data_IF_197076614411
#
_entry.id   IF_197076614411
#
_cell.length_a   1.000
_cell.length_b   1.000
_cell.length_c   1.000
_cell.angle_alpha   90.00
_cell.angle_beta   90.00
_cell.angle_gamma   90.00
#
_symmetry.space_group_name_H-M   'P 1'
#
loop_
_entity.id
_entity.type
_entity.pdbx_description
1 polymer ?
#
# COMPACT_ATOMS: atom_id res chain seq x y z
N UNK A 1 27.84 -4.52 -16.68
CA UNK A 1 26.44 -3.41 -16.62
C UNK A 1 27.15 -2.67 -15.36
N UNK A 2 26.75 -1.05 -15.59
CA UNK A 2 27.16 -0.20 -15.21
C UNK A 2 26.87 -0.25 -13.45
N UNK A 3 27.42 0.38 -12.69
CA UNK A 3 27.42 0.08 -11.18
C UNK A 3 25.63 1.83 -11.10
N UNK A 4 24.88 1.06 -10.53
CA UNK A 4 23.15 1.67 -10.47
C UNK A 4 23.23 2.87 -9.67
N UNK A 5 24.33 2.79 -8.71
CA UNK A 5 24.53 4.12 -7.99
C UNK A 5 23.95 3.60 -6.34
N UNK A 6 23.97 4.46 -5.64
CA UNK A 6 23.94 4.52 -3.94
C UNK A 6 22.35 5.11 -3.72
N UNK A 7 21.43 4.07 -3.04
CA UNK A 7 20.40 4.53 -2.61
C UNK A 7 19.56 4.60 -1.38
N UNK A 8 18.73 5.51 -0.67
CA UNK A 8 18.74 5.58 0.77
C UNK A 8 16.79 4.87 0.85
N UNK A 9 16.52 3.97 1.57
CA UNK A 9 15.31 3.71 2.12
C UNK A 9 14.80 3.79 3.05
N UNK A 10 14.05 4.39 3.64
CA UNK A 10 13.58 4.40 5.54
C UNK A 10 12.33 3.49 5.37
N UNK A 11 12.61 3.75 6.78
CA UNK A 11 11.37 2.32 7.43
C UNK A 11 11.80 0.74 6.75
N UNK A 12 13.00 0.41 6.48
CA UNK A 12 13.44 -0.57 5.90
C UNK A 12 13.42 -2.14 6.24
N UNK A 13 12.77 -1.91 7.75
CA UNK A 13 12.78 -3.28 8.42
C UNK A 13 10.70 -3.56 8.15
N UNK A 14 10.27 -2.29 7.43
CA UNK A 14 8.57 -2.83 7.58
C UNK A 14 8.28 -3.53 6.25
N UNK A 15 6.87 -3.50 6.22
CA UNK A 15 6.93 -4.61 5.30
C UNK A 15 7.31 -4.38 3.41
N UNK A 16 6.69 -3.14 3.23
CA UNK A 16 6.97 -2.46 2.21
C UNK A 16 8.30 -2.10 1.85
N UNK A 17 9.07 -1.37 3.02
CA UNK A 17 10.30 -1.18 2.69
C UNK A 17 11.25 -2.41 2.63
N UNK A 18 11.46 -3.19 3.49
CA UNK A 18 11.99 -4.33 3.53
C UNK A 18 12.10 -5.26 2.07
N UNK A 19 11.09 -5.39 1.66
CA UNK A 19 10.23 -5.78 0.20
C UNK A 19 11.27 -4.87 -1.21
N UNK A 20 11.45 -3.69 -0.52
CA UNK A 20 11.93 -2.63 -1.95
C UNK A 20 13.52 -2.75 -1.43
N UNK A 21 13.76 -2.81 -0.64
CA UNK A 21 15.28 -3.22 -0.24
C UNK A 21 15.93 -4.49 -1.10
N UNK A 22 15.05 -5.22 -0.96
CA UNK A 22 15.40 -6.97 -1.21
C UNK A 22 15.68 -6.29 -2.79
N UNK A 23 14.03 -5.65 -3.55
CA UNK A 23 14.01 -5.44 -5.26
C UNK A 23 15.24 -4.46 -5.41
N UNK A 24 15.93 -3.65 -4.77
CA UNK A 24 16.51 -2.59 -5.21
C UNK A 24 18.04 -3.51 -5.19
N UNK A 25 18.38 -4.62 -4.26
CA UNK A 25 19.85 -4.73 -4.17
C UNK A 25 19.84 -5.76 -5.51
N UNK A 26 18.39 -6.36 -5.95
CA UNK A 26 18.80 -7.52 -7.26
C UNK A 26 18.44 -6.58 -8.48
N UNK A 27 18.09 -5.16 -8.32
CA UNK A 27 18.67 -4.80 -9.60
C UNK A 27 20.16 -3.70 -9.24
N UNK A 28 21.14 -4.01 -8.52
CA UNK A 28 22.33 -4.07 -8.04
C UNK A 28 22.38 -2.43 -7.72
N UNK A 29 21.64 -2.29 -6.79
CA UNK A 29 21.70 -0.86 -6.11
C UNK A 29 22.41 -1.18 -5.21
N UNK A 30 23.42 -0.28 -4.88
CA UNK A 30 23.72 -0.23 -3.12
C UNK A 30 22.50 0.68 -2.11
N UNK A 31 22.44 0.14 -0.96
CA UNK A 31 20.93 0.63 -0.51
C UNK A 31 21.23 0.67 1.03
N UNK A 32 21.25 2.28 1.26
CA UNK A 32 21.49 2.62 2.66
C UNK A 32 20.20 2.49 3.59
N UNK A 33 20.22 1.26 3.87
CA UNK A 33 18.34 1.18 4.85
C UNK A 33 18.77 1.75 6.34
N UNK A 34 17.50 2.39 6.55
CA UNK A 34 17.26 3.13 8.17
C UNK A 34 15.90 2.81 8.48
N UNK A 35 15.93 2.82 9.47
CA UNK A 35 14.39 2.58 10.21
C UNK A 35 14.50 3.81 11.01
N UNK A 36 13.05 3.97 10.96
CA UNK A 36 12.28 5.42 11.50
C UNK A 36 12.22 5.75 13.33
N UNK A 37 12.45 6.38 13.45
CA UNK A 37 12.25 6.92 14.78
C UNK A 37 10.99 7.56 14.78
N UNK A 38 10.03 7.64 15.55
CA UNK A 38 8.96 8.07 15.36
C UNK A 38 8.83 9.07 15.58
N UNK A 39 8.27 10.48 14.45
CA UNK A 39 8.00 10.99 14.84
C UNK A 39 6.84 11.60 13.90
N UNK A 40 6.34 12.91 13.99
CA UNK A 40 5.16 13.51 13.46
C UNK A 40 5.46 13.34 11.90
N UNK A 41 4.38 12.77 10.86
CA UNK A 41 4.97 12.41 9.81
C UNK A 41 5.06 13.63 8.44
N UNK A 42 4.62 14.44 9.12
CA UNK A 42 4.98 15.57 8.54
C UNK A 42 6.52 16.10 8.90
N UNK A 43 6.48 16.50 9.86
CA UNK A 43 8.38 16.49 9.97
C UNK A 43 8.90 15.42 9.43
N UNK A 44 8.66 14.17 9.74
CA UNK A 44 9.44 12.95 8.85
C UNK A 44 9.87 13.44 7.32
N UNK A 45 8.77 13.85 6.79
CA UNK A 45 8.93 14.02 5.48
C UNK A 45 9.77 15.32 4.81
N UNK A 46 9.68 16.85 5.85
CA UNK A 46 9.93 17.92 6.05
C UNK A 46 11.77 17.41 5.82
N UNK A 47 12.25 17.01 7.19
CA UNK A 47 13.34 16.58 7.53
C UNK A 47 13.73 15.77 6.47
N UNK A 48 13.62 15.00 6.20
CA UNK A 48 14.17 13.65 4.79
C UNK A 48 14.32 14.95 3.66
N UNK A 49 13.40 15.69 3.15
CA UNK A 49 13.44 16.95 2.33
C UNK A 49 14.93 18.03 2.20
N UNK A 50 14.77 18.33 3.81
CA UNK A 50 15.74 19.04 3.98
C UNK A 50 17.41 18.37 3.54
N UNK A 51 17.25 17.18 4.43
CA UNK A 51 18.55 16.44 4.60
C UNK A 51 19.06 16.05 2.62
N UNK A 52 17.45 15.86 1.73
CA UNK A 52 18.39 15.67 0.57
C UNK A 52 18.62 16.86 -0.41
N UNK A 53 17.99 18.18 0.36
CA UNK A 53 18.67 19.26 -0.56
C UNK A 53 19.57 20.00 0.39
N UNK A 54 20.22 19.17 1.67
CA UNK A 54 21.87 19.37 2.22
C UNK A 54 23.02 18.43 0.75
N UNK A 55 22.07 17.37 0.55
CA UNK A 55 22.86 16.50 -0.57
C UNK A 55 23.13 16.93 -1.75
N UNK A 56 24.10 16.88 -2.53
CA UNK A 56 24.18 17.58 -3.58
C UNK A 56 24.49 16.41 -4.67
N UNK A 57 23.84 14.92 -4.49
CA UNK A 57 24.21 13.45 -4.89
C UNK A 57 22.24 13.45 -4.75
N UNK A 58 21.46 13.54 -3.93
CA UNK A 58 20.08 13.23 -4.87
C UNK A 58 19.66 13.96 -5.50
N UNK A 59 19.13 13.06 -6.47
CA UNK A 59 18.22 13.50 -7.48
C UNK A 59 16.95 13.81 -7.21
N UNK A 60 16.07 12.24 -6.73
CA UNK A 60 14.76 12.58 -6.90
C UNK A 60 14.31 11.54 -5.73
N UNK A 61 13.10 12.33 -5.04
CA UNK A 61 12.58 11.41 -3.86
C UNK A 61 11.35 10.76 -4.05
N UNK A 62 11.06 9.41 -3.78
CA UNK A 62 9.77 8.60 -4.13
C UNK A 62 9.93 8.89 -2.60
N UNK A 63 8.50 9.43 -2.74
CA UNK A 63 7.64 9.30 -1.36
C UNK A 63 6.17 8.18 -1.77
N UNK A 64 6.00 7.53 -0.97
CA UNK A 64 5.07 6.24 -0.41
C UNK A 64 3.89 7.28 0.28
N UNK A 65 3.13 7.17 -0.66
CA UNK A 65 1.35 8.33 0.52
C UNK A 65 1.14 6.72 0.06
N UNK A 66 -0.71 6.94 0.38
CA UNK A 66 -1.55 6.14 0.53
C UNK A 66 -3.15 6.40 -0.10
N UNK A 67 -3.76 5.44 -0.03
CA UNK A 67 -5.33 5.13 -0.49
C UNK A 67 -5.79 6.24 0.13
N UNK A 68 -5.22 6.72 1.78
CA UNK A 68 -6.50 7.16 2.60
C UNK A 68 -5.86 8.48 2.51
N UNK A 69 -4.88 8.93 1.27
CA UNK A 69 -4.70 10.49 1.34
C UNK A 69 -5.41 10.98 -0.35
N UNK A 70 -5.98 9.65 -1.14
CA UNK A 70 -6.93 9.80 -2.19
C UNK A 70 -8.25 9.93 -1.87
N UNK A 71 -8.83 9.18 -1.27
CA UNK A 71 -10.60 8.76 -1.51
C UNK A 71 -10.94 8.75 -0.24
N UNK A 72 -11.02 9.69 0.62
CA UNK A 72 -11.55 9.81 1.90
C UNK A 72 -12.18 11.39 2.21
N UNK A 73 -13.03 11.28 1.31
CA UNK A 73 -13.55 13.18 1.43
C UNK A 73 -15.23 13.40 1.64
N UNK A 74 -15.84 11.84 2.18
CA UNK A 74 -16.77 11.62 2.29
C UNK A 74 -17.79 11.61 1.22
N UNK A 75 -17.28 11.71 -0.13
CA UNK A 75 -17.48 11.77 -1.31
C UNK A 75 -17.62 10.01 -1.80
N UNK A 76 -18.12 9.26 -1.64
CA UNK A 76 -17.95 7.71 -2.46
C UNK A 76 -18.47 8.26 -3.83
N UNK A 77 -17.14 8.29 -4.54
CA UNK A 77 -16.81 8.36 -5.89
C UNK A 77 -16.89 6.97 -6.53
N UNK A 78 -17.03 6.36 -8.13
CA UNK A 78 -17.03 5.72 -8.32
C UNK A 78 -15.59 5.13 -9.41
N UNK A 79 -14.67 6.19 -9.50
CA UNK A 79 -13.39 6.01 -10.33
C UNK A 79 -12.28 7.36 -9.09
N UNK A 80 -11.36 7.28 -8.91
CA UNK A 80 -10.18 7.91 -8.07
C UNK A 80 -9.34 8.21 -9.12
N UNK A 81 -8.86 9.18 -9.25
CA UNK A 81 -7.13 9.64 -10.15
C UNK A 81 -6.41 10.47 -9.36
N UNK A 82 -5.45 10.36 -9.98
CA UNK A 82 -4.38 11.48 -9.13
C UNK A 82 -4.57 12.66 -8.86
N UNK A 83 -5.40 13.02 -9.49
CA UNK A 83 -6.14 14.77 -8.97
C UNK A 83 -7.13 14.78 -7.55
N UNK A 84 -7.68 14.02 -7.27
CA UNK A 84 -8.38 13.51 -6.00
C UNK A 84 -7.38 13.56 -4.96
N UNK A 85 -7.93 14.11 -3.84
CA UNK A 85 -7.73 14.26 -2.18
C UNK A 85 -8.47 13.98 -1.20
N UNK A 86 -8.01 13.27 -0.40
CA UNK A 86 -9.30 13.70 1.26
C UNK A 86 -9.25 14.36 2.05
N UNK A 87 -10.32 14.43 2.51
CA UNK A 87 -10.86 15.93 3.15
C UNK A 87 -10.79 15.74 4.41
N UNK A 88 -9.78 16.30 5.26
CA UNK A 88 -9.14 16.27 6.26
C UNK A 88 -9.96 16.81 7.52
N UNK A 89 -10.93 17.71 7.13
CA UNK A 89 -11.52 17.80 7.87
C UNK A 89 -12.81 17.28 8.14
N UNK A 90 -13.27 16.83 7.46
CA UNK A 90 -14.18 15.40 7.25
C UNK A 90 -13.18 14.36 7.89
N UNK A 91 -12.17 13.85 7.98
CA UNK A 91 -11.39 13.07 8.86
C UNK A 91 -11.64 12.91 9.94
N UNK A 92 -11.41 14.34 10.51
CA UNK A 92 -11.27 14.81 11.79
C UNK A 92 -12.38 14.80 12.51
N UNK A 93 -13.11 15.41 11.39
CA UNK A 93 -14.76 15.40 12.20
C UNK A 93 -15.32 13.78 12.87
N UNK A 94 -15.21 13.34 11.55
CA UNK A 94 -15.99 11.48 11.69
C UNK A 94 -14.98 10.99 12.36
N UNK A 95 -13.84 10.88 12.44
CA UNK A 95 -12.92 10.27 13.39
C UNK A 95 -13.17 8.34 13.02
N UNK A 96 -13.15 8.49 12.29
CA UNK A 96 -13.32 6.63 11.46
C UNK A 96 -12.70 5.97 11.63
N UNK A 97 -12.54 4.97 11.67
CA UNK A 97 -10.89 3.54 11.67
C UNK A 97 -10.29 4.28 11.14
N UNK A 98 -8.86 4.59 11.31
CA UNK A 98 -7.59 4.97 10.30
C UNK A 98 -7.94 6.53 10.20
N UNK A 99 -8.83 7.07 10.81
CA UNK A 99 -8.33 8.41 10.47
C UNK A 99 -7.27 9.58 10.64
N UNK A 100 -6.77 9.04 11.70
CA UNK A 100 -5.11 10.00 12.39
C UNK A 100 -4.33 9.52 11.37
N UNK A 101 -4.51 8.14 10.58
CA UNK A 101 -3.81 7.61 9.67
C UNK A 101 -3.55 8.41 7.80
N UNK A 102 -4.65 8.79 7.91
CA UNK A 102 -5.66 9.31 7.00
C UNK A 102 -5.07 11.20 6.56
N UNK A 103 -5.13 11.04 8.03
CA UNK A 103 -5.02 13.27 7.94
C UNK A 103 -3.60 13.17 8.04
N UNK A 104 -2.68 12.05 8.72
CA UNK A 104 -0.98 12.14 8.64
C UNK A 104 -0.46 12.17 7.27
N UNK A 105 -1.12 11.21 5.90
CA UNK A 105 -0.14 10.83 4.84
C UNK A 105 -0.97 11.90 3.94
N UNK A 106 -2.30 12.56 4.03
CA UNK A 106 -2.42 13.70 3.65
C UNK A 106 -2.24 14.84 4.01
N UNK A 107 -1.90 15.17 4.88
CA UNK A 107 -0.99 16.40 5.58
C UNK A 107 0.71 16.36 4.50
N UNK A 108 1.24 15.15 5.43
CA UNK A 108 2.51 14.77 5.13
C UNK A 108 2.93 15.09 3.48
N UNK A 109 2.03 14.41 2.31
CA UNK A 109 2.13 14.20 1.16
C UNK A 109 1.82 15.44 0.41
N UNK A 110 1.14 16.24 1.07
CA UNK A 110 1.23 17.89 0.64
C UNK A 110 2.03 19.08 1.29
N UNK A 111 2.68 18.49 2.51
CA UNK A 111 3.58 19.55 2.65
C UNK A 111 5.14 18.73 2.23
N UNK A 112 5.45 17.53 1.40
CA UNK A 112 6.27 17.36 0.79
C UNK A 112 6.62 18.01 -0.58
N UNK A 113 5.30 18.09 -1.44
CA UNK A 113 4.84 19.14 -2.67
C UNK A 113 5.24 20.08 -2.89
N UNK A 114 4.64 20.40 -1.35
CA UNK A 114 5.16 22.30 -1.48
C UNK A 114 6.55 22.52 -0.86
N UNK A 115 6.80 21.80 0.03
CA UNK A 115 8.50 21.84 0.42
C UNK A 115 9.36 21.49 -1.08
N UNK A 116 9.18 20.46 -1.87
CA UNK A 116 10.01 20.30 -2.86
C UNK A 116 9.81 21.62 -4.31
N UNK A 117 8.66 21.82 -4.13
CA UNK A 117 8.60 23.03 -4.95
C UNK A 117 9.04 23.70 -5.00
N UNK A 118 9.00 24.86 -3.31
CA UNK A 118 9.90 25.68 -3.63
C UNK A 118 11.13 25.59 -3.15
N UNK A 119 11.46 24.46 -3.41
CA UNK A 119 13.14 24.20 -3.25
C UNK A 119 13.81 23.49 -4.62
N UNK A 120 13.09 23.27 -5.51
CA UNK A 120 13.24 22.36 -6.72
C UNK A 120 13.55 21.24 -6.51
N UNK A 121 13.47 20.20 -5.97
CA UNK A 121 13.78 19.25 -5.39
C UNK A 121 12.83 18.18 -6.31
N UNK A 122 13.40 17.04 -7.10
CA UNK A 122 12.09 16.55 -7.57
C UNK A 122 11.73 15.71 -6.69
N UNK A 123 9.96 15.49 -6.72
CA UNK A 123 9.39 15.08 -5.74
C UNK A 123 7.97 13.83 -6.53
N UNK A 124 8.08 12.77 -6.56
CA UNK A 124 7.12 12.21 -7.05
C UNK A 124 6.26 10.94 -5.93
N UNK A 125 5.36 11.54 -5.80
CA UNK A 125 4.35 10.42 -4.73
C UNK A 125 3.99 9.18 -5.31
N UNK A 126 3.98 7.67 -5.02
CA UNK A 126 3.40 6.94 -5.20
C UNK A 126 2.40 6.68 -4.19
N UNK A 127 1.20 6.31 -4.73
CA UNK A 127 -0.24 6.37 -4.08
C UNK A 127 -0.47 4.51 -4.39
N UNK A 128 -0.21 3.99 -3.23
CA UNK A 128 -0.23 2.32 -2.78
C UNK A 128 -1.93 1.97 -2.60
N UNK A 129 -3.03 1.18 -2.85
CA UNK A 129 -3.89 0.49 -2.40
C UNK A 129 -3.51 -0.16 -1.09
N UNK A 130 -4.54 -1.70 -1.16
CA UNK A 130 -4.23 -2.28 0.20
C UNK A 130 -2.74 -3.21 -0.18
N UNK A 131 -1.72 -3.11 0.17
CA UNK A 131 -0.71 -3.79 0.08
C UNK A 131 -0.61 -5.39 0.42
N UNK A 132 -0.46 -6.27 -0.56
CA UNK A 132 -1.00 -7.67 -0.20
C UNK A 132 -0.03 -8.42 -1.02
N UNK A 133 0.33 -9.50 -0.37
CA UNK A 133 1.73 -10.59 -0.75
C UNK A 133 2.52 -11.17 -0.05
N UNK A 134 3.43 -11.62 -0.40
CA UNK A 134 4.54 -12.11 0.69
C UNK A 134 5.33 -11.05 1.04
N UNK A 135 6.11 -11.91 2.17
CA UNK A 135 6.79 -10.86 2.94
C UNK A 135 8.28 -11.59 3.73
N UNK A 136 8.96 -10.18 4.05
CA UNK A 136 9.99 -11.36 4.28
C UNK A 136 10.27 -10.37 5.86
N UNK A 137 9.38 -10.02 6.70
CA UNK A 137 9.75 -9.61 7.85
C UNK A 137 9.27 -10.79 8.85
N UNK A 138 9.05 -10.62 10.24
CA UNK A 138 9.20 -11.61 10.87
C UNK A 138 7.42 -11.39 11.55
N UNK A 139 7.28 -10.26 11.58
CA UNK A 139 5.17 -10.04 12.08
C UNK A 139 4.32 -9.71 11.34
N UNK A 140 3.03 -10.07 11.12
CA UNK A 140 2.25 -10.10 10.64
C UNK A 140 2.64 -8.29 9.90
N UNK A 141 2.29 -8.29 8.48
CA UNK A 141 1.84 -6.72 7.84
C UNK A 141 0.59 -6.44 8.54
N UNK A 142 0.86 -5.07 8.98
CA UNK A 142 -0.49 -4.08 9.13
C UNK A 142 -1.92 -4.45 7.89
N UNK A 143 -1.31 -3.77 6.88
CA UNK A 143 -1.90 -4.69 5.56
C UNK A 143 -2.96 -5.52 5.74
N UNK A 144 -1.91 -6.95 5.95
CA UNK A 144 -2.62 -7.95 6.17
C UNK A 144 -3.45 -8.52 7.17
N UNK A 145 -3.34 -8.09 8.68
CA UNK A 145 -4.64 -7.47 9.32
C UNK A 145 -6.10 -6.96 8.76
N UNK A 146 -6.14 -6.57 7.77
CA UNK A 146 -7.38 -6.06 7.04
C UNK A 146 -7.63 -7.36 5.53
N UNK A 147 -6.42 -7.27 4.88
CA UNK A 147 -6.36 -8.53 3.43
C UNK A 147 -6.91 -9.09 3.88
N UNK A 148 -6.31 -10.03 5.23
CA UNK A 148 -6.51 -11.38 5.77
C UNK A 148 -8.34 -11.22 6.76
N UNK A 149 -8.93 -10.44 7.02
CA UNK A 149 -9.38 -10.43 7.79
C UNK A 149 -10.58 -11.48 7.25
N UNK A 150 -11.36 -11.95 6.46
CA UNK A 150 -11.99 -12.98 5.71
C UNK A 150 -11.33 -14.33 6.31
N UNK A 151 -10.41 -14.77 6.26
CA UNK A 151 -9.56 -15.81 6.49
C UNK A 151 -9.54 -16.13 8.04
N UNK A 152 -8.96 -14.63 8.86
CA UNK A 152 -9.12 -14.87 10.35
C UNK A 152 -10.43 -14.55 11.08
N UNK A 153 -11.61 -14.39 10.68
CA UNK A 153 -12.89 -14.23 10.65
C UNK A 153 -12.64 -12.76 11.59
N UNK A 154 -11.64 -11.78 11.38
CA UNK A 154 -11.40 -10.27 11.65
C UNK A 154 -12.99 -9.70 11.63
N UNK A 155 -14.38 -9.89 12.10
CA UNK A 155 -15.06 -9.35 12.21
C UNK A 155 -15.04 -7.18 12.22
N UNK A 156 -14.09 -6.95 12.92
CA UNK A 156 -14.43 -5.42 13.08
C UNK A 156 -13.43 -5.19 11.81
N UNK A 157 -12.73 -5.77 11.08
CA UNK A 157 -12.16 -5.34 9.54
C UNK A 157 -13.07 -5.80 8.63
N UNK A 158 -13.84 -5.94 8.44
CA UNK A 158 -15.16 -6.29 7.05
C UNK A 158 -15.72 -4.88 6.45
N UNK A 159 -16.04 -3.90 7.38
CA UNK A 159 -16.32 -2.47 6.94
C UNK A 159 -14.86 -1.92 6.05
N UNK A 160 -13.64 -2.40 6.16
CA UNK A 160 -12.73 -1.68 5.40
C UNK A 160 -12.27 -2.46 3.74
N UNK A 161 -13.30 -3.93 3.71
CA UNK A 161 -13.06 -4.44 2.40
C UNK A 161 -14.21 -4.10 1.71
N UNK A 162 -15.25 -3.07 2.36
CA UNK A 162 -16.12 -2.90 1.35
C UNK A 162 -16.80 -1.18 0.51
N UNK A 163 -16.08 -1.38 -0.51
CA UNK A 163 -15.32 -2.33 -1.71
C UNK A 163 -13.45 -2.23 -1.34
N UNK A 164 -12.95 -2.21 -1.56
CA UNK A 164 -11.23 -2.81 -1.70
C UNK A 164 -10.54 -2.86 -2.91
N UNK A 165 -9.37 -2.08 -2.95
CA UNK A 165 -8.73 -2.10 -4.09
C UNK A 165 -7.51 -2.65 -3.44
N UNK A 166 -6.91 -4.08 -3.96
CA UNK A 166 -5.34 -4.12 -4.06
C UNK A 166 -4.07 -3.75 -5.01
N UNK A 167 -3.15 -3.86 -4.43
CA UNK A 167 -1.97 -3.78 -5.13
C UNK A 167 -0.83 -4.70 -4.23
N UNK A 168 -0.47 -5.71 -5.40
CA UNK A 168 0.56 -6.49 -5.23
C UNK A 168 1.97 -6.02 -4.42
N UNK A 169 2.57 -6.42 -3.43
CA UNK A 169 4.09 -5.89 -2.60
C UNK A 169 5.20 -5.95 -3.56
N UNK A 170 4.91 -6.61 -4.62
CA UNK A 170 6.65 -6.86 -5.87
C UNK A 170 5.94 -6.01 -6.91
N UNK A 171 4.88 -5.94 -7.07
CA UNK A 171 4.59 -4.55 -7.90
C UNK A 171 4.86 -3.01 -7.63
N UNK A 172 4.67 -3.01 -6.68
CA UNK A 172 4.37 -1.64 -5.50
C UNK A 172 5.96 -1.39 -5.45
N UNK A 173 6.73 -2.55 -5.08
CA UNK A 173 8.04 -2.47 -5.67
C UNK A 173 8.99 -2.06 -6.35
N UNK A 174 8.20 -2.72 -7.95
CA UNK A 174 8.94 -2.45 -8.58
C UNK A 174 8.38 -1.40 -9.59
N UNK A 175 7.44 -0.66 -9.16
CA UNK A 175 6.81 0.81 -9.29
C UNK A 175 7.36 1.40 -8.52
N UNK A 176 8.23 1.39 -7.60
CA UNK A 176 8.71 2.79 -7.00
C UNK A 176 10.04 2.72 -7.61
N UNK A 177 10.70 1.94 -7.96
CA UNK A 177 12.33 1.54 -9.00
C UNK A 177 12.04 2.01 -10.14
N UNK A 178 10.75 2.01 -10.76
CA UNK A 178 10.19 2.40 -11.93
C UNK A 178 10.26 3.77 -12.33
N UNK A 179 9.34 4.82 -11.58
CA UNK A 179 9.34 5.70 -11.38
C UNK A 179 10.61 6.49 -10.37
N UNK A 180 11.68 6.15 -10.06
CA UNK A 180 12.91 6.60 -9.63
C UNK A 180 13.74 6.61 -10.96
N UNK A 181 13.62 5.59 -11.76
CA UNK A 181 14.35 5.33 -13.13
C UNK A 181 13.83 6.21 -14.37
N UNK A 182 12.40 6.09 -14.12
CA UNK A 182 11.91 6.85 -15.57
C UNK A 182 11.67 8.52 -15.32
N UNK A 183 12.78 8.89 -16.74
CA UNK A 183 12.70 10.58 -16.36
C UNK A 183 11.88 11.35 -16.42
N UNK A 184 10.43 10.77 -17.54
CA UNK A 184 9.24 11.52 -17.42
C UNK A 184 8.45 11.63 -15.92
N UNK A 185 9.04 10.65 -15.26
CA UNK A 185 8.19 10.40 -13.98
C UNK A 185 7.60 11.80 -12.81
N UNK A 186 6.47 12.14 -12.93
CA UNK A 186 6.20 13.70 -12.02
C UNK A 186 5.06 13.60 -11.40
N UNK A 187 4.98 14.29 -10.00
CA UNK A 187 3.65 14.05 -9.35
C UNK A 187 3.28 13.25 -8.81
N UNK A 188 2.56 12.62 -8.58
CA UNK A 188 0.99 11.62 -7.97
C UNK A 188 1.30 10.61 -8.72
N UNK A 189 1.24 9.13 -8.22
CA UNK A 189 0.82 8.00 -9.53
C UNK A 189 0.38 7.16 -8.51
N UNK A 190 -1.08 6.62 -8.64
CA UNK A 190 -1.72 5.52 -8.27
C UNK A 190 -1.48 4.08 -8.79
N UNK A 191 -0.85 3.63 -7.56
CA UNK A 191 -0.22 1.97 -7.95
C UNK A 191 -1.62 1.11 -7.46
N UNK A 192 -2.61 0.49 -7.94
CA UNK A 192 -3.51 -0.17 -7.78
C UNK A 192 -3.69 -1.15 -9.06
N UNK A 193 -3.86 -2.74 -8.75
CA UNK A 193 -4.12 -3.21 -9.63
C UNK A 193 -5.10 -3.96 -9.88
N UNK A 194 -6.03 -4.23 -8.73
CA UNK A 194 -7.18 -4.90 -8.77
C UNK A 194 -8.41 -4.23 -7.76
N UNK A 195 -9.37 -3.97 -8.34
CA UNK A 195 -10.55 -3.64 -7.16
C UNK A 195 -11.79 -4.13 -7.12
N UNK A 196 -12.26 -4.46 -6.23
CA UNK A 196 -13.26 -5.79 -5.57
C UNK A 196 -14.45 -5.27 -4.64
N UNK A 197 -15.68 -6.34 -4.45
CA UNK A 197 -16.54 -6.05 -3.65
C UNK A 197 -16.50 -7.44 -2.49
N UNK A 198 -16.54 -6.65 -1.49
CA UNK A 198 -16.82 -8.08 0.03
C UNK A 198 -17.56 -9.20 -0.78
N UNK A 199 -18.36 -9.03 -1.00
CA UNK A 199 -19.49 -10.93 -1.24
C UNK A 199 -18.18 -11.51 -2.62
N UNK A 200 -17.75 -10.65 -3.53
CA UNK A 200 -16.83 -10.83 -4.55
C UNK A 200 -15.46 -11.85 -4.05
N UNK A 201 -14.75 -10.65 -3.05
CA UNK A 201 -13.44 -11.46 -2.68
C UNK A 201 -14.09 -12.39 -1.43
N UNK A 202 -15.11 -12.69 -1.23
CA UNK A 202 -15.24 -13.58 -0.39
C UNK A 202 -15.37 -14.82 -0.95
N UNK A 203 -16.35 -14.96 -1.93
CA UNK A 203 -16.62 -15.90 -3.10
C UNK A 203 -15.14 -16.34 -3.09
N UNK A 204 -13.84 -15.45 -3.67
CA UNK A 204 -12.78 -16.46 -4.52
C UNK A 204 -11.89 -16.85 -3.81
N UNK A 205 -12.32 -16.70 -2.34
CA UNK A 205 -11.17 -16.80 -1.32
C UNK A 205 -12.17 -17.99 -0.50
N UNK A 206 -13.14 -18.23 -0.99
CA UNK A 206 -13.92 -20.04 -0.24
C UNK A 206 -13.36 -20.79 -1.01
N UNK A 207 -13.79 -20.63 -2.64
CA UNK A 207 -13.37 -21.39 -3.94
C UNK A 207 -11.44 -21.91 -3.53
N UNK A 208 -10.98 -20.89 -3.36
CA UNK A 208 -9.51 -21.02 -3.79
C UNK A 208 -8.77 -22.07 -2.31
N UNK A 209 -9.08 -21.46 -0.98
CA UNK A 209 -8.94 -21.72 0.55
C UNK A 209 -9.97 -22.39 0.87
N UNK A 210 -10.66 -23.80 0.66
CA UNK A 210 -11.65 -24.43 1.44
C UNK A 210 -11.18 -24.96 2.60
N UNK A 211 -10.01 -24.88 3.31
CA UNK A 211 -9.82 -25.04 4.60
C UNK A 211 -10.02 -23.88 5.42
N UNK A 212 -9.85 -23.12 5.28
CA UNK A 212 -10.88 -21.56 5.90
C UNK A 212 -12.40 -21.37 5.58
N UNK A 213 -13.00 -21.43 7.17
CA UNK A 213 -14.30 -21.07 7.33
C UNK A 213 -14.34 -19.52 6.84
N UNK A 214 -14.24 -19.15 5.54
CA UNK A 214 -14.32 -18.14 5.31
C UNK A 214 -16.11 -17.62 5.43
N UNK A 215 -16.58 -16.52 5.93
CA UNK A 215 -17.76 -16.00 6.58
C UNK A 215 -18.86 -16.10 4.96
N UNK A 216 -20.02 -15.65 4.88
CA UNK A 216 -21.20 -15.46 4.01
C UNK A 216 -22.03 -14.40 4.47
N UNK A 217 -21.73 -14.27 5.53
CA UNK A 217 -22.78 -12.69 6.07
C UNK A 217 -21.70 -12.15 6.60
N UNK A 218 -21.33 -10.74 6.86
CA UNK A 218 -20.44 -9.99 7.27
C UNK A 218 -20.67 -9.14 8.29
N UNK A 219 -20.62 -9.46 9.73
CA UNK A 219 -21.17 -8.70 10.33
C UNK A 219 -20.02 -6.99 10.61
N UNK A 220 -20.96 -6.07 10.66
CA UNK A 220 -21.18 -4.78 10.57
C UNK A 220 -21.10 -4.11 9.41
N UNK A 221 -21.82 -4.79 8.60
CA UNK A 221 -21.28 -4.43 6.98
C UNK A 221 -23.11 -4.61 6.41
N UNK A 222 -23.73 -3.72 6.18
CA UNK A 222 -25.20 -3.82 5.72
C UNK A 222 -25.73 -3.80 4.68
N UNK A 223 -24.74 -2.57 3.78
CA UNK A 223 -24.79 -2.52 2.22
C UNK A 223 -24.05 -2.94 1.59
N UNK A 224 -23.37 -3.67 0.65
CA UNK A 224 -22.64 -4.04 -0.25
C UNK A 224 -22.14 -2.69 -1.28
N UNK A 225 -21.09 -1.84 -1.16
CA UNK A 225 -20.62 -0.85 -1.95
C UNK A 225 -20.55 -1.51 -3.89
N UNK A 226 -20.72 -0.67 -4.42
CA UNK A 226 -20.47 -0.85 -5.87
C UNK A 226 -18.81 -0.61 -5.83
N UNK A 227 -18.81 -1.52 -6.95
CA UNK A 227 -16.63 -1.26 -7.15
C UNK A 227 -16.34 -0.32 -7.29
N UNK A 228 -15.56 0.13 -6.31
CA UNK A 228 -15.01 1.69 -6.40
C UNK A 228 -13.33 1.61 -7.18
N UNK A 229 -12.73 2.14 -8.44
CA UNK A 229 -11.58 1.81 -9.37
C UNK A 229 -10.56 3.27 -9.04
N UNK A 230 -9.66 2.75 -8.41
CA UNK A 230 -8.37 3.30 -8.59
C UNK A 230 -7.61 3.25 -9.14
N UNK A 231 -8.07 4.49 -10.39
CA UNK A 231 -7.07 4.48 -11.61
C UNK A 231 -5.65 4.84 -11.99
N UNK A 232 -4.90 3.38 -12.27
CA UNK A 232 -3.13 3.26 -12.34
C UNK A 232 -3.20 3.87 -13.60
N UNK A 233 -3.77 4.41 -14.36
CA UNK A 233 -3.59 5.02 -16.11
C UNK A 233 -2.64 5.14 -15.97
N UNK A 234 -1.74 6.58 -14.94
CA UNK A 234 -0.79 7.67 -15.74
C UNK A 234 0.30 6.84 -15.15
N UNK A 235 0.00 5.28 -14.44
CA UNK A 235 1.53 4.83 -14.52
C UNK A 235 1.51 3.87 -15.22
N UNK A 236 0.67 3.38 -16.30
CA UNK A 236 0.49 1.93 -17.20
C UNK A 236 1.20 2.93 -18.66
N UNK A 237 0.42 4.31 -18.83
CA UNK A 237 0.56 4.65 -19.58
C UNK A 237 1.96 5.40 -19.95
N UNK A 238 2.52 5.26 -18.54
CA UNK A 238 4.30 5.59 -18.57
C UNK A 238 5.32 4.39 -19.13
N UNK A 239 4.49 3.55 -19.23
CA UNK A 239 4.75 2.11 -19.14
C UNK A 239 5.32 0.74 -18.46
N UNK A 240 4.90 1.22 -17.64
CA UNK A 240 4.86 -0.10 -16.22
C UNK A 240 3.48 -1.08 -16.42
N UNK A 241 3.93 -2.39 -15.96
CA UNK A 241 3.07 -3.48 -15.98
C UNK A 241 2.87 -4.26 -14.81
N UNK A 242 1.88 -4.26 -14.42
CA UNK A 242 1.47 -4.61 -13.19
C UNK A 242 1.85 -6.69 -13.65
N UNK A 243 1.95 -7.43 -12.53
CA UNK A 243 2.14 -8.59 -13.36
C UNK A 243 1.59 -9.87 -12.66
N UNK A 244 1.19 -9.10 -11.35
CA UNK A 244 0.57 -10.22 -10.18
C UNK A 244 -0.95 -10.01 -10.25
N UNK A 245 -1.77 -11.25 -10.35
CA UNK A 245 -2.84 -11.33 -10.09
C UNK A 245 -3.72 -11.43 -8.59
N UNK A 246 -4.88 -11.04 -8.55
CA UNK A 246 -5.15 -11.43 -6.99
C UNK A 246 -4.89 -12.41 -6.34
N UNK A 247 -4.97 -13.38 -6.83
CA UNK A 247 -5.00 -15.03 -6.20
C UNK A 247 -3.62 -15.10 -5.82
N UNK A 248 -2.68 -14.30 -6.99
CA UNK A 248 -0.87 -14.32 -6.48
C UNK A 248 -0.47 -13.59 -5.22
N UNK A 249 -1.44 -12.20 -4.71
CA UNK A 249 -1.10 -11.74 -3.83
C UNK A 249 -1.53 -12.61 -2.32
N UNK A 250 -3.28 -13.32 -2.58
CA UNK A 250 -3.55 -14.12 -1.51
C UNK A 250 -2.45 -15.67 -0.67
N UNK A 251 -2.42 -16.19 -2.35
CA UNK A 251 -0.96 -17.23 -2.15
C UNK A 251 -0.16 -16.22 -1.71
N UNK A 252 0.61 -15.68 -1.99
CA UNK A 252 1.68 -15.20 -1.09
C UNK A 252 1.73 -14.98 0.13
N UNK A 253 0.77 -14.28 0.35
CA UNK A 253 0.25 -13.93 1.60
C UNK A 253 -0.06 -14.90 2.69
N UNK A 254 -0.54 -16.12 2.22
CA UNK A 254 -0.99 -16.83 3.40
C UNK A 254 0.32 -18.18 3.11
N UNK A 255 0.67 -18.61 2.45
CA UNK A 255 2.14 -18.84 2.63
C UNK A 255 3.29 -18.58 3.18
N UNK A 256 3.50 -17.04 3.38
CA UNK A 256 4.20 -16.29 4.07
C UNK A 256 4.22 -16.14 5.38
N UNK A 257 2.46 -16.61 5.93
CA UNK A 257 2.12 -16.62 7.22
C UNK A 257 2.31 -17.83 7.38
N UNK A 258 2.08 -18.93 7.23
CA UNK A 258 1.87 -20.36 7.39
C UNK A 258 3.67 -20.67 7.82
N UNK A 259 4.73 -20.46 6.99
CA UNK A 259 5.75 -20.12 7.01
C UNK A 259 6.24 -19.97 8.41
N UNK A 260 5.83 -18.76 8.95
CA UNK A 260 5.82 -18.11 10.19
C UNK A 260 5.25 -17.97 11.50
N UNK A 261 4.10 -19.27 10.73
CA UNK A 261 3.20 -19.04 12.02
C UNK A 261 1.90 -18.46 12.82
N UNK A 262 2.13 -17.46 11.67
CA UNK A 262 0.88 -15.93 11.91
C UNK A 262 -0.38 -16.26 11.46
N UNK A 263 -0.62 -17.47 11.17
CA UNK A 263 -2.20 -17.96 10.60
C UNK A 263 -2.26 -19.37 10.92
N UNK A 264 -3.31 -19.66 11.10
CA UNK A 264 -3.73 -21.03 11.38
C UNK A 264 -3.51 -21.34 10.72
N UNK A 265 -3.37 -23.30 10.45
CA UNK A 265 -3.32 -23.85 9.03
C UNK A 265 -4.87 -24.39 8.12
N UNK A 266 -5.79 -24.40 9.69
CA UNK A 266 -7.27 -24.31 8.93
C UNK A 266 -8.17 -23.32 9.95
N UNK A 267 -9.21 -23.18 9.35
CA UNK A 267 -10.04 -22.28 10.42
C UNK A 267 -11.31 -23.57 10.21
N UNK A 268 -11.49 -24.30 9.53
CA UNK A 268 -12.73 -25.12 9.49
C UNK A 268 -12.49 -26.14 10.72
N UNK A 269 -13.59 -26.66 11.74
CA UNK A 269 -13.44 -27.63 12.62
C UNK A 269 -13.36 -29.10 11.19
N UNK A 270 -12.83 -29.74 11.57
CA UNK A 270 -12.65 -31.34 11.25
C UNK A 270 -14.00 -31.60 11.76
N UNK A 271 -15.25 -32.14 11.03
CA UNK A 271 -16.71 -32.74 11.39
C UNK A 271 -15.85 -33.92 12.03
N UNK A 272 -16.36 -34.11 13.44
CA UNK A 272 -16.21 -35.62 14.16
C UNK A 272 -17.42 -36.80 12.97
N UNK A 273 -16.81 -37.47 12.34
CA UNK A 273 -17.25 -38.38 12.25
C UNK A 273 -18.24 -39.14 12.93
#
# INVERSE_FOLDING_TARGET
MGEKGTVCVTGAAGYVGSWLVKCLLEHGYTVKATNETIKPAINGVLNILKSCLKSSTVRRVIYTSSAGALAVDGQRKPVYDENCWSDVDFCKTNKMVGWMYFVSKTLAEKAGFKFAEKNNIEFVSIIPSLVNGPFIMPTLPPSMLIALALITRNAPRYPCLNPIQFNHVDDLCQAHIFLFEHPEAKGRYICSSHDITLPNLATILREKYPEYDIPTEFEGVTEFSEIIKFQSKKLVELGFEFKYSLEDMFDGAIHSCNEKGLLPLKTKKDEAV
#
